data_IF_746094834171
#
_entry.id   IF_746094834171
#
_cell.length_a   1.000
_cell.length_b   1.000
_cell.length_c   1.000
_cell.angle_alpha   90.00
_cell.angle_beta   90.00
_cell.angle_gamma   90.00
#
_symmetry.space_group_name_H-M   'P 1'
#
loop_
_entity.id
_entity.type
_entity.pdbx_description
1 polymer ?
#
# COMPACT_ATOMS: atom_id res chain seq x y z
N UNK A 1 15.70 14.48 10.45
CA UNK A 1 16.38 14.16 12.26
C UNK A 1 16.26 12.47 12.42
N UNK A 2 17.72 12.28 12.38
CA UNK A 2 17.20 10.50 13.24
C UNK A 2 17.07 10.55 14.93
N UNK A 3 15.60 10.24 14.91
CA UNK A 3 14.75 9.90 15.82
C UNK A 3 13.28 9.12 15.63
N UNK A 4 13.20 8.65 16.43
CA UNK A 4 11.62 8.10 17.07
C UNK A 4 11.73 7.08 18.03
N UNK A 5 10.43 6.35 18.69
CA UNK A 5 10.46 5.89 19.49
C UNK A 5 11.31 5.06 20.21
N UNK A 6 12.32 4.63 19.88
CA UNK A 6 13.45 4.06 20.56
C UNK A 6 15.10 4.17 19.75
N UNK A 7 15.86 4.15 20.34
CA UNK A 7 17.45 3.99 19.75
C UNK A 7 17.54 3.45 18.58
N UNK A 8 17.12 1.70 18.89
CA UNK A 8 17.35 0.57 17.72
C UNK A 8 16.06 1.20 16.41
N UNK A 9 15.18 1.53 17.08
CA UNK A 9 13.92 2.57 15.59
C UNK A 9 15.02 3.42 14.86
N UNK A 10 15.77 4.40 15.66
CA UNK A 10 16.34 5.49 14.94
C UNK A 10 17.53 4.92 14.44
N UNK A 11 18.28 4.40 14.59
CA UNK A 11 19.78 3.78 13.68
C UNK A 11 18.63 2.64 12.95
N UNK A 12 17.50 1.85 13.13
CA UNK A 12 17.31 1.41 11.54
C UNK A 12 16.87 2.52 10.59
N UNK A 13 16.38 3.07 10.81
CA UNK A 13 15.88 4.41 9.64
C UNK A 13 16.95 4.33 8.26
N UNK A 14 18.66 4.64 8.83
CA UNK A 14 19.77 4.61 8.16
C UNK A 14 19.60 3.20 7.66
N UNK A 15 19.68 1.93 8.23
CA UNK A 15 19.51 0.39 7.73
C UNK A 15 19.13 0.62 6.45
N UNK A 16 17.69 0.90 6.76
CA UNK A 16 16.78 0.61 5.74
C UNK A 16 16.31 1.73 4.70
N UNK A 17 17.30 2.92 4.61
CA UNK A 17 17.49 3.39 3.66
C UNK A 17 18.43 3.31 2.62
N UNK A 18 19.91 2.86 3.15
CA UNK A 18 21.21 2.28 2.41
C UNK A 18 20.13 1.06 1.77
N UNK A 19 19.02 0.09 2.37
CA UNK A 19 19.08 -0.84 1.98
C UNK A 19 18.05 -0.56 0.51
N UNK A 20 17.09 0.33 0.46
CA UNK A 20 16.42 0.88 -0.42
C UNK A 20 17.23 1.63 -1.49
N UNK A 21 18.46 2.42 -1.55
CA UNK A 21 18.88 2.50 -2.40
C UNK A 21 20.00 1.95 -3.12
N UNK A 22 20.61 0.53 -2.15
CA UNK A 22 20.98 -0.76 -2.72
C UNK A 22 20.53 -1.40 -3.91
N UNK A 23 18.91 -1.47 -3.08
CA UNK A 23 18.09 -2.23 -3.99
C UNK A 23 17.27 -2.12 -4.85
N UNK A 24 16.45 -0.84 -4.55
CA UNK A 24 15.61 -0.11 -4.92
C UNK A 24 14.62 0.06 -3.72
N UNK A 25 13.55 1.23 -3.94
CA UNK A 25 12.23 1.03 -3.17
C UNK A 25 11.42 0.41 -3.73
N UNK A 26 10.70 -0.47 -3.64
CA UNK A 26 9.52 -1.08 -4.16
C UNK A 26 8.63 -1.47 -3.06
N UNK A 27 7.09 -1.50 -3.65
CA UNK A 27 5.76 -2.04 -3.43
C UNK A 27 4.93 -1.11 -3.74
N UNK A 28 3.81 -1.11 -2.93
CA UNK A 28 2.39 -0.51 -3.22
C UNK A 28 2.28 0.69 -2.88
N UNK A 29 1.76 1.95 -3.69
CA UNK A 29 1.84 3.22 -2.75
C UNK A 29 0.31 3.12 -2.36
N UNK A 30 -0.03 3.80 -1.60
CA UNK A 30 -1.33 3.74 -0.77
C UNK A 30 -1.64 5.36 -0.64
N UNK A 31 -3.30 5.94 -0.93
CA UNK A 31 -3.26 7.05 -0.89
C UNK A 31 -4.95 7.31 -0.17
N UNK A 32 -5.16 7.72 0.88
CA UNK A 32 -6.23 8.38 1.91
C UNK A 32 -6.72 9.44 1.93
N UNK A 33 -7.44 9.39 1.01
CA UNK A 33 -8.54 11.10 0.79
C UNK A 33 -9.67 10.98 1.98
N UNK A 34 -10.34 12.13 1.82
CA UNK A 34 -11.50 12.70 2.47
C UNK A 34 -12.81 12.35 1.47
N UNK A 35 -12.41 12.66 -0.07
CA UNK A 35 -13.15 13.09 -0.77
C UNK A 35 -13.89 13.85 -0.92
N UNK A 36 -13.19 15.41 -0.29
CA UNK A 36 -13.81 16.53 0.20
C UNK A 36 -14.06 17.40 -1.52
N UNK A 37 -14.90 18.58 -1.85
CA UNK A 37 -15.52 18.75 -2.89
C UNK A 37 -15.75 20.35 -2.61
N UNK A 38 -15.87 21.02 -1.56
CA UNK A 38 -16.30 22.29 -1.43
C UNK A 38 -15.74 22.62 -0.38
N UNK A 39 -14.63 23.02 0.26
CA UNK A 39 -14.62 23.44 1.35
C UNK A 39 -12.85 23.70 1.54
N UNK A 40 -12.36 24.62 2.36
CA UNK A 40 -10.75 25.16 2.10
C UNK A 40 -9.96 24.03 2.32
N UNK A 41 -10.15 23.23 3.38
CA UNK A 41 -9.94 21.55 3.61
C UNK A 41 -9.23 21.19 2.15
N UNK A 42 -10.47 20.80 1.15
CA UNK A 42 -10.03 20.43 -0.31
C UNK A 42 -8.69 19.76 -0.67
N UNK A 43 -7.96 21.48 -0.34
CA UNK A 43 -6.08 21.36 -0.81
C UNK A 43 -5.73 20.42 0.14
N UNK A 44 -5.59 19.94 1.09
CA UNK A 44 -5.09 18.74 1.68
C UNK A 44 -5.03 17.27 0.34
N UNK A 45 -6.72 17.18 -0.02
CA UNK A 45 -7.27 15.70 -0.79
C UNK A 45 -6.12 16.33 -2.13
N UNK A 46 -6.16 17.67 -2.44
CA UNK A 46 -5.40 17.64 -3.90
C UNK A 46 -4.19 17.48 -3.41
N UNK A 47 -3.24 17.81 -2.60
CA UNK A 47 -2.03 17.10 -2.39
C UNK A 47 -1.52 15.95 -2.28
N UNK A 48 -2.60 15.34 -1.57
CA UNK A 48 -2.63 13.73 -1.82
C UNK A 48 -2.63 13.06 -2.76
N UNK A 49 -3.73 13.29 -3.13
CA UNK A 49 -3.99 13.10 -5.04
C UNK A 49 -2.56 13.65 -6.06
N UNK A 50 -2.18 14.43 -5.70
CA UNK A 50 -1.22 14.95 -6.49
C UNK A 50 0.11 14.09 -6.38
N UNK A 51 0.10 13.95 -4.91
CA UNK A 51 1.19 12.34 -4.61
C UNK A 51 1.13 11.61 -5.08
N UNK A 52 -0.26 10.89 -5.11
CA UNK A 52 -0.37 9.35 -5.73
C UNK A 52 -0.41 9.59 -7.07
N UNK A 53 -0.83 10.67 -7.64
CA UNK A 53 -0.77 10.84 -9.34
C UNK A 53 1.11 10.63 -9.96
N UNK A 54 1.88 11.23 -9.01
CA UNK A 54 3.34 11.53 -9.21
C UNK A 54 3.90 10.06 -8.92
N UNK A 55 3.48 9.51 -7.94
CA UNK A 55 4.33 8.08 -7.64
C UNK A 55 3.60 6.96 -9.34
N UNK A 56 2.01 7.51 -8.90
CA UNK A 56 1.78 6.01 -10.31
C UNK A 56 2.40 6.43 -11.62
N UNK A 57 2.60 7.73 -11.91
CA UNK A 57 3.44 8.08 -13.35
C UNK A 57 4.87 7.49 -13.01
N UNK A 58 4.99 7.00 -11.95
CA UNK A 58 6.28 6.10 -11.87
C UNK A 58 6.71 5.24 -12.07
N UNK A 59 5.11 4.36 -12.24
CA UNK A 59 5.04 2.64 -12.41
C UNK A 59 4.51 2.29 -10.67
N UNK A 60 4.64 2.92 -9.69
CA UNK A 60 3.58 2.26 -8.56
C UNK A 60 2.61 1.78 -8.39
N UNK A 61 2.38 0.78 -7.93
CA UNK A 61 1.02 0.04 -7.99
C UNK A 61 0.50 1.10 -6.84
N UNK A 62 -0.86 2.28 -7.15
CA UNK A 62 -1.14 3.14 -6.47
C UNK A 62 -2.47 2.69 -6.17
N UNK A 63 -2.98 2.61 -5.24
CA UNK A 63 -4.36 2.77 -4.46
C UNK A 63 -4.68 3.79 -3.62
N UNK A 64 -5.66 4.32 -4.18
CA UNK A 64 -6.58 5.84 -3.86
C UNK A 64 -7.96 5.54 -3.04
N UNK A 65 -7.98 5.70 -2.14
CA UNK A 65 -9.30 5.22 -1.64
C UNK A 65 -9.68 6.99 -1.28
N UNK A 66 -10.96 7.50 -1.64
CA UNK A 66 -11.78 8.90 -1.45
C UNK A 66 -13.04 8.82 -0.71
N UNK A 67 -13.27 8.16 0.17
CA UNK A 67 -13.69 7.91 1.43
C UNK A 67 -13.61 8.60 2.51
N UNK A 68 -14.74 9.13 3.19
CA UNK A 68 -14.55 9.88 4.29
C UNK A 68 -13.56 9.46 5.33
N UNK A 69 -13.62 8.55 5.82
CA UNK A 69 -13.15 7.35 6.71
C UNK A 69 -11.61 7.07 6.12
N UNK A 70 -10.85 6.87 7.26
CA UNK A 70 -9.86 6.12 6.89
C UNK A 70 -9.34 4.93 6.19
N UNK A 71 -8.77 4.53 5.67
CA UNK A 71 -8.90 2.97 5.26
C UNK A 71 -9.09 1.97 6.15
N UNK A 72 -9.65 0.78 6.62
CA UNK A 72 -10.21 0.32 7.14
C UNK A 72 -8.62 -0.49 7.85
N UNK A 73 -9.16 -1.23 8.86
CA UNK A 73 -8.13 -2.05 9.31
C UNK A 73 -8.08 -3.57 8.79
N UNK A 74 -8.89 -3.93 8.19
CA UNK A 74 -9.26 -4.95 7.37
C UNK A 74 -8.67 -4.57 5.90
N UNK A 75 -8.44 -3.58 5.73
CA UNK A 75 -7.80 -3.25 4.43
C UNK A 75 -6.47 -3.67 4.15
N UNK A 76 -5.94 -5.01 3.25
CA UNK A 76 -5.18 -5.92 3.21
C UNK A 76 -3.47 -4.96 2.78
N UNK A 77 -3.56 -4.29 3.08
CA UNK A 77 -2.27 -3.22 2.91
C UNK A 77 -0.86 -3.62 2.79
N UNK A 78 -0.63 -4.37 1.80
CA UNK A 78 1.06 -5.03 1.88
C UNK A 78 1.96 -4.60 1.34
N UNK A 79 3.02 -4.59 1.60
CA UNK A 79 4.61 -4.09 0.76
C UNK A 79 4.30 -2.83 1.00
N UNK A 80 4.02 -1.87 1.53
CA UNK A 80 3.90 -0.36 1.18
C UNK A 80 4.93 0.24 1.22
N UNK A 81 5.49 0.96 -0.11
CA UNK A 81 6.47 1.87 -0.42
C UNK A 81 6.03 3.21 -0.11
N UNK A 82 5.41 4.19 -0.26
CA UNK A 82 4.16 5.33 0.16
C UNK A 82 2.82 4.82 0.62
N UNK A 83 3.02 6.03 1.95
CA UNK A 83 1.54 5.88 2.38
C UNK A 83 1.52 7.58 2.43
N UNK A 84 0.29 8.33 2.52
CA UNK A 84 -0.01 9.25 2.68
C UNK A 84 -1.56 9.12 2.95
N UNK A 85 -2.36 9.70 4.39
CA UNK A 85 -3.09 10.22 4.35
C UNK A 85 -3.95 11.12 5.10
N UNK A 86 -5.16 11.05 5.41
CA UNK A 86 -6.20 12.28 6.25
C UNK A 86 -7.30 12.04 6.83
N UNK A 87 -7.94 12.03 7.30
CA UNK A 87 -7.31 13.14 8.80
C UNK A 87 -7.93 12.52 10.33
N UNK A 88 -7.55 11.80 10.78
CA UNK A 88 -7.62 11.31 11.82
C UNK A 88 -6.08 11.61 13.05
N UNK A 89 -6.57 11.84 14.52
CA UNK A 89 -5.64 12.01 15.70
C UNK A 89 -5.08 11.15 15.67
N UNK A 90 -5.30 10.20 16.20
CA UNK A 90 -4.67 8.53 16.23
C UNK A 90 -4.30 7.89 15.40
N UNK A 91 -2.84 7.37 15.10
CA UNK A 91 -2.93 6.76 14.50
C UNK A 91 -3.88 5.26 14.24
N UNK A 92 -4.86 4.67 13.20
CA UNK A 92 -5.91 4.42 12.69
C UNK A 92 -5.34 3.30 11.80
N UNK A 93 -6.67 2.30 11.24
CA UNK A 93 -6.53 1.82 10.18
C UNK A 93 -5.63 0.70 10.07
N UNK A 94 -5.23 0.07 9.12
CA UNK A 94 -4.24 -1.29 8.79
C UNK A 94 -2.90 -0.55 9.84
N UNK A 95 -2.34 0.41 10.08
CA UNK A 95 -1.82 0.93 11.50
C UNK A 95 -1.59 0.46 12.66
N UNK A 96 -3.62 0.13 12.87
CA UNK A 96 -3.38 0.18 14.51
C UNK A 96 -3.06 -2.28 14.69
N UNK A 97 -2.22 -2.55 13.17
CA UNK A 97 -1.99 -3.79 13.43
C UNK A 97 -0.98 -4.34 14.15
N UNK A 98 -0.89 -5.32 14.34
CA UNK A 98 0.42 -5.51 15.26
C UNK A 98 1.86 -5.86 14.54
N UNK A 99 1.29 -6.48 13.08
CA UNK A 99 2.47 -6.39 12.22
C UNK A 99 1.86 -5.30 11.02
N UNK A 100 2.93 -4.35 10.08
CA UNK A 100 2.24 -3.74 9.23
C UNK A 100 3.50 -3.87 7.96
N UNK A 101 3.21 -4.36 6.76
CA UNK A 101 4.42 -4.52 5.99
C UNK A 101 4.79 -3.67 5.05
N UNK A 102 5.15 -2.23 5.76
CA UNK A 102 6.55 -1.66 5.22
C UNK A 102 7.86 -2.39 4.58
N UNK A 103 7.28 -1.48 3.14
CA UNK A 103 9.14 -2.01 2.24
C UNK A 103 10.57 -1.73 3.37
N UNK A 104 11.82 -1.60 3.19
CA UNK A 104 12.81 -1.06 3.06
C UNK A 104 12.30 0.70 2.07
N UNK A 105 12.92 1.46 2.79
CA UNK A 105 12.92 3.23 2.33
C UNK A 105 11.54 3.01 2.14
N UNK A 106 10.32 2.88 2.62
CA UNK A 106 9.20 3.32 2.64
C UNK A 106 9.04 4.33 3.25
N UNK A 107 8.62 5.37 2.90
CA UNK A 107 8.06 7.08 2.93
C UNK A 107 6.31 6.72 3.53
N UNK A 108 6.17 7.43 5.07
CA UNK A 108 4.74 7.26 5.22
C UNK A 108 4.28 8.88 6.06
N UNK A 109 3.05 8.90 5.92
CA UNK A 109 2.46 10.40 6.12
C UNK A 109 1.10 10.59 6.26
N UNK A 110 0.94 11.17 7.33
CA UNK A 110 -0.91 11.15 8.16
C UNK A 110 -0.91 13.19 8.21
N UNK A 111 -1.66 13.72 7.25
CA UNK A 111 -2.34 15.06 7.57
C UNK A 111 -2.74 14.89 9.07
N UNK A 112 -2.31 15.16 9.64
CA UNK A 112 -3.04 15.82 10.91
C UNK A 112 -1.98 16.78 11.55
N UNK A 113 -2.72 17.77 12.57
CA UNK A 113 -1.88 18.86 12.90
C UNK A 113 -0.98 18.86 13.56
N UNK A 114 -1.34 17.47 14.80
CA UNK A 114 -0.43 17.09 16.00
C UNK A 114 -0.01 15.63 15.76
N UNK A 115 0.46 15.01 14.63
CA UNK A 115 0.78 13.68 14.09
C UNK A 115 2.22 13.00 14.44
N UNK A 116 2.71 14.36 15.05
CA UNK A 116 3.68 14.31 16.01
C UNK A 116 4.26 14.87 17.28
N UNK A 117 2.99 15.30 17.41
CA UNK A 117 3.04 15.31 18.95
C UNK A 117 3.58 14.98 19.80
N UNK A 118 3.92 14.06 20.60
CA UNK A 118 4.91 13.17 20.74
C UNK A 118 5.60 12.15 19.78
N UNK A 119 6.93 11.88 19.77
CA UNK A 119 7.80 11.26 19.02
C UNK A 119 8.12 10.15 19.70
N UNK A 120 8.13 10.16 20.68
CA UNK A 120 9.31 8.91 21.52
C UNK A 120 7.71 8.02 22.19
N UNK A 121 6.97 7.96 21.29
CA UNK A 121 5.80 6.32 21.17
C UNK A 121 5.45 5.27 20.42
N UNK A 122 5.59 4.72 20.47
CA UNK A 122 5.33 3.65 19.36
C UNK A 122 2.97 3.75 18.84
N UNK A 123 2.44 4.43 19.89
CA UNK A 123 0.80 3.93 20.40
C UNK A 123 0.21 5.39 19.97
N UNK A 124 0.78 6.69 20.17
CA UNK A 124 -0.03 7.60 19.82
C UNK A 124 0.43 8.79 19.01
N UNK A 125 -0.76 9.71 18.33
CA UNK A 125 -0.61 10.09 17.52
C UNK A 125 -0.32 9.05 15.82
N UNK A 126 0.96 10.15 15.21
CA UNK A 126 1.41 8.64 13.63
C UNK A 126 2.69 9.03 13.41
N UNK A 127 3.01 9.95 13.68
CA UNK A 127 4.79 10.03 13.55
C UNK A 127 5.82 8.61 13.98
N UNK A 128 5.46 8.73 15.14
CA UNK A 128 6.20 7.58 16.28
C UNK A 128 5.46 6.13 15.56
N UNK A 129 4.06 6.04 16.10
CA UNK A 129 3.44 4.51 15.32
C UNK A 129 4.32 4.03 13.96
N UNK A 130 3.81 5.29 13.20
CA UNK A 130 4.38 4.64 11.30
C UNK A 130 5.67 4.54 11.86
N UNK A 131 6.94 5.28 12.45
CA UNK A 131 8.21 4.64 12.67
C UNK A 131 8.33 3.34 13.27
N UNK A 132 7.94 2.95 14.48
CA UNK A 132 7.76 1.75 14.92
C UNK A 132 6.76 0.62 14.17
N UNK A 133 6.36 0.88 13.26
CA UNK A 133 5.63 -0.24 12.45
C UNK A 133 6.73 -0.49 11.51
N UNK A 134 7.51 0.25 11.06
CA UNK A 134 8.56 0.09 10.08
C UNK A 134 8.65 1.17 8.86
N UNK A 135 8.22 2.15 8.97
CA UNK A 135 8.49 3.38 8.04
C UNK A 135 10.03 3.55 8.38
N UNK A 136 10.56 3.68 7.07
CA UNK A 136 11.78 4.56 6.98
C UNK A 136 12.15 6.17 7.12
N UNK A 137 11.46 6.84 6.79
CA UNK A 137 10.87 8.27 6.81
C UNK A 137 9.82 8.54 7.01
N UNK A 138 9.30 9.85 7.67
CA UNK A 138 8.09 10.64 7.78
C UNK A 138 8.58 12.09 8.29
N UNK A 139 7.36 12.60 7.94
CA UNK A 139 7.17 14.27 8.05
C UNK A 139 5.88 14.40 9.17
N UNK A 140 5.97 15.17 10.24
CA UNK A 140 5.12 15.56 11.08
C UNK A 140 5.20 17.03 11.88
N UNK A 141 4.25 16.67 12.42
CA UNK A 141 3.99 18.28 13.44
C UNK A 141 4.13 18.37 14.81
N UNK A 142 4.88 18.65 15.94
CA UNK A 142 4.85 18.63 16.84
C UNK A 142 3.21 19.84 17.83
N UNK A 143 2.79 20.55 17.22
CA UNK A 143 1.84 21.99 17.75
C UNK A 143 1.29 21.79 16.02
N UNK A 144 0.42 22.85 16.31
CA UNK A 144 -0.53 22.94 14.87
C UNK A 144 -0.17 24.24 14.31
N UNK A 145 0.00 23.63 12.77
CA UNK A 145 0.47 24.47 11.90
C UNK A 145 -0.40 24.71 11.01
N UNK A 146 -1.65 24.45 11.24
CA UNK A 146 -3.22 24.56 10.12
C UNK A 146 -2.83 23.76 8.52
N UNK A 147 -3.32 24.09 8.01
CA UNK A 147 -3.87 22.93 6.46
C UNK A 147 -2.01 23.67 5.97
N UNK A 148 -2.33 24.90 5.84
CA UNK A 148 -1.27 25.70 5.19
C UNK A 148 0.34 25.81 5.59
N UNK A 149 0.20 25.47 6.82
CA UNK A 149 1.80 25.17 7.46
C UNK A 149 2.20 23.90 7.18
N UNK A 150 1.27 22.92 6.51
CA UNK A 150 1.35 21.41 6.73
C UNK A 150 2.54 21.39 5.18
N UNK A 151 3.32 20.26 5.07
CA UNK A 151 4.11 19.96 3.38
C UNK A 151 3.00 20.11 2.51
N UNK A 152 3.20 20.82 1.71
CA UNK A 152 2.54 20.32 0.17
C UNK A 152 3.25 18.68 -0.43
N UNK A 153 2.70 17.49 0.29
CA UNK A 153 2.81 16.22 -0.25
C UNK A 153 3.24 15.72 -1.98
N UNK A 154 2.19 16.70 -2.39
CA UNK A 154 2.43 16.36 -4.07
C UNK A 154 3.52 17.41 -4.60
N UNK A 155 4.37 18.50 -3.78
CA UNK A 155 5.76 18.79 -3.95
C UNK A 155 6.87 18.27 -3.68
N UNK A 156 6.34 17.35 -2.23
CA UNK A 156 7.20 16.30 -1.54
C UNK A 156 7.67 15.47 -2.81
N UNK A 157 6.18 14.64 -2.99
CA UNK A 157 6.28 13.49 -3.60
C UNK A 157 7.51 13.57 -4.99
N UNK A 158 7.14 14.79 -6.15
CA UNK A 158 7.97 15.68 -6.95
C UNK A 158 9.29 15.03 -7.05
N UNK A 159 9.73 16.10 -6.01
CA UNK A 159 11.01 16.25 -5.44
C UNK A 159 12.12 14.85 -5.08
N UNK A 160 11.09 14.50 -3.89
CA UNK A 160 11.74 12.97 -3.55
C UNK A 160 12.04 12.17 -5.11
N UNK A 161 11.25 12.11 -5.88
CA UNK A 161 10.81 10.92 -6.89
C UNK A 161 11.48 11.27 -8.20
N UNK A 162 10.54 11.93 -9.25
CA UNK A 162 10.82 12.62 -10.22
C UNK A 162 12.31 13.33 -10.47
N UNK A 163 12.66 14.32 -9.36
CA UNK A 163 13.65 15.60 -9.25
C UNK A 163 14.85 14.49 -8.69
N UNK A 164 14.51 13.54 -7.90
CA UNK A 164 15.54 12.16 -7.06
C UNK A 164 16.43 13.58 -6.25
N UNK A 165 15.99 14.43 -4.98
CA UNK A 165 16.47 14.94 -4.30
C UNK A 165 16.29 14.04 -2.62
N UNK A 166 17.07 14.36 -2.31
CA UNK A 166 17.11 13.96 -0.57
C UNK A 166 16.04 13.35 0.25
N UNK A 167 15.88 12.57 0.99
CA UNK A 167 14.40 13.10 2.22
C UNK A 167 14.66 14.10 2.69
N UNK A 168 15.51 14.86 3.26
CA UNK A 168 15.97 15.91 3.97
C UNK A 168 15.41 17.19 2.74
N UNK A 169 16.10 17.22 1.63
CA UNK A 169 15.92 18.03 0.12
C UNK A 169 14.77 18.12 -0.05
N UNK A 170 13.72 16.99 0.12
CA UNK A 170 12.67 16.96 -0.53
C UNK A 170 11.41 17.54 0.51
N UNK A 171 11.63 17.03 2.01
CA UNK A 171 11.19 17.29 2.83
C UNK A 171 10.96 18.60 3.59
N UNK A 172 12.21 19.56 3.09
CA UNK A 172 12.30 21.42 3.01
C UNK A 172 11.78 22.17 1.79
N UNK A 173 11.96 21.68 0.70
CA UNK A 173 11.46 22.28 -0.81
C UNK A 173 9.61 22.25 -0.64
N UNK A 174 9.20 21.18 -0.06
CA UNK A 174 7.68 21.00 0.40
C UNK A 174 7.38 21.98 1.51
N UNK A 175 7.79 22.27 2.16
CA UNK A 175 7.39 23.47 3.13
C UNK A 175 6.80 24.42 2.74
N UNK A 176 5.46 25.09 3.30
CA UNK A 176 5.19 26.57 3.26
C UNK A 176 5.59 27.59 3.58
N UNK A 177 6.47 27.19 4.85
CA UNK A 177 7.20 27.91 5.86
C UNK A 177 7.65 27.08 6.68
N UNK A 178 9.14 27.81 6.91
CA UNK A 178 10.42 26.79 7.97
C UNK A 178 9.48 27.09 9.59
N UNK A 179 9.25 26.27 9.80
CA UNK A 179 8.80 25.98 11.33
C UNK A 179 9.61 25.18 12.33
N UNK A 180 9.73 25.47 13.71
CA UNK A 180 10.16 24.27 14.83
C UNK A 180 8.96 23.53 15.21
N UNK A 181 7.55 23.93 14.50
CA UNK A 181 6.81 23.33 14.70
C UNK A 181 7.40 21.49 13.59
N UNK A 182 7.61 21.50 12.49
CA UNK A 182 8.01 20.75 11.45
C UNK A 182 8.91 19.61 11.88
N UNK A 183 8.47 18.22 11.96
CA UNK A 183 9.52 17.50 12.10
C UNK A 183 9.53 16.66 11.18
N UNK A 184 10.93 16.43 10.77
CA UNK A 184 11.05 15.48 9.49
C UNK A 184 12.60 14.22 10.32
N UNK A 185 11.55 12.97 10.35
CA UNK A 185 12.13 11.90 10.92
C UNK A 185 12.96 10.67 10.12
N UNK A 186 14.00 10.69 9.85
CA UNK A 186 14.34 9.96 9.18
C UNK A 186 16.22 10.33 8.31
N UNK A 187 17.14 9.60 7.74
CA UNK A 187 17.98 9.80 7.49
C UNK A 187 17.66 10.69 6.35
N UNK A 188 18.12 12.61 6.67
CA UNK A 188 18.05 13.78 5.37
C UNK A 188 19.15 13.23 4.22
N UNK A 189 20.12 12.07 4.05
CA UNK A 189 20.14 11.59 2.80
C UNK A 189 19.78 10.63 2.12
N UNK A 190 18.94 10.56 2.67
CA UNK A 190 17.89 9.27 2.17
C UNK A 190 17.57 9.55 0.84
N UNK A 191 18.29 8.74 -0.30
CA UNK A 191 17.73 9.46 -2.01
C UNK A 191 17.47 8.57 -2.60
N UNK A 192 16.52 7.57 -2.39
CA UNK A 192 16.15 6.46 -3.30
C UNK A 192 16.59 6.51 -4.95
N UNK A 193 15.65 7.45 -5.35
CA UNK A 193 15.67 8.08 -6.61
C UNK A 193 16.76 9.29 -7.33
N UNK A 194 17.98 9.08 -6.66
CA UNK A 194 18.73 10.06 -7.15
C UNK A 194 19.83 9.72 -8.13
N UNK A 195 20.34 10.63 -8.75
CA UNK A 195 21.26 10.39 -10.00
C UNK A 195 22.52 10.63 -9.63
N UNK A 196 22.77 9.92 -10.49
CA UNK A 196 24.68 9.60 -10.78
C UNK A 196 25.32 10.74 -11.56
N UNK A 197 24.78 11.07 -12.48
CA UNK A 197 25.20 11.96 -13.59
C UNK A 197 23.94 13.19 -13.47
N UNK A 198 23.83 14.66 -13.90
CA UNK A 198 22.92 15.14 -14.03
C UNK A 198 22.24 14.96 -15.22
N UNK A 199 22.79 14.47 -16.57
CA UNK A 199 21.82 14.08 -17.98
C UNK A 199 21.30 12.87 -17.71
N UNK A 200 21.14 11.84 -16.44
CA UNK A 200 20.57 10.81 -16.33
C UNK A 200 19.17 11.51 -16.09
N UNK A 201 18.36 10.10 -16.78
CA UNK A 201 16.93 10.61 -16.23
C UNK A 201 16.32 9.19 -15.77
N UNK A 202 15.31 9.44 -15.66
CA UNK A 202 14.78 8.06 -14.11
C UNK A 202 14.45 6.90 -15.24
N UNK A 203 14.48 6.85 -16.38
CA UNK A 203 14.32 5.56 -17.76
C UNK A 203 15.85 4.81 -17.24
N UNK A 204 17.29 5.47 -17.15
CA UNK A 204 18.37 4.98 -17.26
C UNK A 204 18.60 4.41 -16.07
N UNK A 205 18.02 5.29 -14.70
CA UNK A 205 18.36 4.25 -13.35
C UNK A 205 17.66 3.06 -13.44
N UNK A 206 16.32 3.08 -13.64
CA UNK A 206 15.18 1.69 -13.79
C UNK A 206 16.01 0.58 -14.63
N UNK A 207 16.80 1.00 -15.87
CA UNK A 207 17.10 -0.34 -16.43
C UNK A 207 18.31 -0.45 -15.90
N UNK A 208 19.66 0.31 -15.41
CA UNK A 208 20.61 -0.05 -14.19
C UNK A 208 20.33 -0.92 -13.18
N UNK A 209 18.97 -0.77 -12.26
CA UNK A 209 18.60 -1.40 -11.33
C UNK A 209 18.42 -2.38 -11.60
N UNK A 210 17.04 -2.59 -12.73
CA UNK A 210 16.27 -3.86 -13.37
C UNK A 210 18.12 -4.85 -13.79
N UNK A 211 19.06 -4.16 -14.94
CA UNK A 211 19.86 -4.89 -15.14
C UNK A 211 20.72 -5.76 -13.70
N UNK A 212 21.10 -5.19 -12.95
CA UNK A 212 21.62 -5.73 -11.18
C UNK A 212 20.97 -6.30 -10.81
N UNK A 213 19.84 -6.21 -10.57
CA UNK A 213 18.57 -7.11 -10.16
C UNK A 213 18.27 -8.92 -11.20
N UNK A 214 18.50 -8.67 -12.69
CA UNK A 214 18.53 -9.30 -12.47
C UNK A 214 20.15 -10.50 -12.79
N UNK A 215 21.07 -9.95 -12.84
CA UNK A 215 22.17 -10.02 -12.29
C UNK A 215 23.10 -11.30 -11.32
N UNK A 216 21.99 -10.34 -10.07
CA UNK A 216 22.13 -11.19 -8.57
C UNK A 216 21.45 -12.35 -8.66
N UNK A 217 19.94 -12.72 -9.51
CA UNK A 217 18.97 -13.19 -9.39
C UNK A 217 17.98 -13.08 -8.05
N UNK A 218 17.84 -11.65 -8.27
CA UNK A 218 17.16 -11.09 -6.70
C UNK A 218 16.06 -11.23 -6.66
N UNK A 219 14.91 -11.86 -5.91
CA UNK A 219 13.53 -11.68 -5.80
C UNK A 219 12.92 -10.26 -6.30
N UNK A 220 13.47 -9.68 -5.77
CA UNK A 220 12.89 -8.25 -5.94
C UNK A 220 13.05 -7.93 -7.72
N UNK A 221 13.28 -8.57 -8.29
CA UNK A 221 12.64 -8.27 -10.26
C UNK A 221 11.36 -8.39 -10.18
N UNK A 222 10.90 -8.81 -9.75
CA UNK A 222 9.61 -8.72 -9.93
C UNK A 222 9.06 -7.61 -9.57
N UNK A 223 9.03 -6.96 -9.20
CA UNK A 223 8.61 -5.70 -8.24
C UNK A 223 8.92 -5.16 -9.58
N UNK A 224 10.46 -5.23 -10.30
CA UNK A 224 10.55 -4.26 -11.71
C UNK A 224 10.21 -4.48 -12.70
N UNK A 225 9.71 -5.89 -13.15
CA UNK A 225 8.61 -5.65 -13.95
C UNK A 225 7.69 -5.38 -13.49
N UNK A 226 6.98 -5.40 -12.44
CA UNK A 226 5.85 -5.12 -12.62
C UNK A 226 5.76 -3.26 -12.94
N UNK A 227 6.68 -2.68 -12.00
CA UNK A 227 7.05 -1.34 -12.71
C UNK A 227 6.86 -0.91 -14.16
N UNK A 228 7.91 -1.66 -14.73
CA UNK A 228 7.77 -1.65 -16.42
C UNK A 228 6.15 -1.96 -16.96
N UNK A 229 5.39 -3.19 -16.02
CA UNK A 229 4.02 -2.94 -16.61
C UNK A 229 2.96 -2.10 -16.37
N UNK A 230 3.32 -1.54 -14.84
CA UNK A 230 2.68 -0.10 -14.46
C UNK A 230 2.92 1.19 -15.34
N UNK A 231 4.07 1.07 -15.90
CA UNK A 231 4.77 2.51 -16.82
C UNK A 231 3.58 2.28 -18.34
N UNK A 232 3.89 1.04 -18.54
CA UNK A 232 2.99 0.99 -20.25
C UNK A 232 1.94 1.10 -19.69
N UNK A 233 1.25 1.03 -19.00
CA UNK A 233 -0.65 0.85 -18.49
C UNK A 233 -0.44 2.92 -18.64
N UNK A 234 0.04 2.91 -17.58
CA UNK A 234 0.16 5.27 -17.61
C UNK A 234 0.37 5.28 -19.20
N UNK A 235 1.45 4.99 -19.92
CA UNK A 235 1.78 5.39 -21.18
C UNK A 235 0.24 5.06 -22.17
N UNK A 236 -0.65 4.31 -21.70
CA UNK A 236 -1.63 3.99 -22.49
C UNK A 236 -1.36 2.78 -23.82
N UNK A 237 -0.12 2.23 -23.44
CA UNK A 237 0.02 0.88 -24.32
C UNK A 237 -1.02 0.25 -23.80
N UNK A 238 -1.66 -0.77 -24.93
CA UNK A 238 -2.68 -1.84 -25.07
C UNK A 238 -2.60 -2.88 -24.00
N UNK A 239 -3.90 -2.80 -23.51
CA UNK A 239 -3.49 -4.32 -22.74
C UNK A 239 -3.75 -5.15 -22.93
N UNK A 240 -3.68 -5.64 -23.96
CA UNK A 240 -3.22 -6.73 -25.05
C UNK A 240 -1.51 -7.10 -24.85
N UNK A 241 -0.61 -6.25 -24.88
CA UNK A 241 0.50 -5.84 -24.88
C UNK A 241 1.18 -6.32 -23.59
N UNK A 242 0.77 -5.66 -22.46
CA UNK A 242 0.86 -5.76 -21.55
C UNK A 242 0.65 -7.57 -21.06
N UNK A 243 -0.45 -8.20 -21.22
CA UNK A 243 -0.85 -8.96 -21.02
C UNK A 243 0.37 -10.31 -21.54
N UNK A 244 0.54 -9.90 -23.03
CA UNK A 244 1.66 -10.60 -23.99
C UNK A 244 3.02 -10.44 -23.11
N UNK A 245 3.37 -9.38 -22.29
CA UNK A 245 4.36 -9.41 -22.21
C UNK A 245 4.75 -10.25 -20.49
N UNK A 246 3.46 -10.02 -19.90
CA UNK A 246 3.35 -10.62 -18.73
C UNK A 246 3.49 -12.18 -18.82
N UNK A 247 2.62 -13.00 -19.66
CA UNK A 247 2.83 -14.02 -20.11
C UNK A 247 3.77 -15.21 -20.71
N UNK A 248 4.51 -13.92 -21.58
CA UNK A 248 6.16 -14.07 -21.92
C UNK A 248 7.14 -14.03 -21.30
N UNK A 249 6.84 -13.17 -19.76
CA UNK A 249 8.06 -12.96 -18.87
C UNK A 249 8.04 -14.54 -18.26
N UNK A 250 9.50 -15.21 -17.94
CA UNK A 250 9.42 -15.61 -17.12
C UNK A 250 9.45 -16.25 -15.96
N UNK A 251 9.99 -14.63 -14.92
CA UNK A 251 9.61 -14.56 -13.53
C UNK A 251 8.05 -14.26 -13.44
N UNK A 252 7.32 -14.01 -14.25
CA UNK A 252 5.40 -14.08 -14.01
C UNK A 252 5.20 -15.37 -13.59
N UNK A 253 5.79 -16.70 -14.13
CA UNK A 253 5.52 -17.65 -13.74
C UNK A 253 5.73 -18.02 -12.12
N UNK A 254 6.61 -17.50 -11.46
CA UNK A 254 6.68 -17.40 -10.20
C UNK A 254 7.04 -16.40 -9.25
N UNK A 255 6.11 -15.37 -9.37
CA UNK A 255 5.57 -14.11 -8.58
C UNK A 255 4.32 -14.43 -8.82
N UNK A 256 4.19 -14.13 -7.32
CA UNK A 256 2.48 -14.17 -7.04
C UNK A 256 2.36 -12.40 -7.04
N UNK A 257 3.05 -11.71 -7.10
CA UNK A 257 2.84 -9.69 -7.33
C UNK A 257 2.50 -9.81 -8.73
N UNK A 258 3.23 -10.54 -9.69
CA UNK A 258 2.72 -10.34 -10.90
C UNK A 258 1.93 -11.24 -11.53
N UNK A 259 1.33 -12.40 -10.97
CA UNK A 259 0.22 -13.49 -11.53
C UNK A 259 -0.65 -12.51 -10.46
N UNK A 260 -0.48 -12.16 -9.45
CA UNK A 260 -2.00 -10.93 -8.79
C UNK A 260 -2.13 -10.08 -9.77
N UNK A 261 -0.99 -8.87 -10.58
CA UNK A 261 -1.25 -8.19 -11.32
C UNK A 261 -2.00 -8.85 -12.68
N UNK A 262 -1.41 -9.87 -13.67
CA UNK A 262 -2.03 -10.01 -14.21
C UNK A 262 -3.53 -10.59 -14.03
N UNK A 263 -4.02 -10.84 -13.13
CA UNK A 263 -5.23 -11.45 -12.95
C UNK A 263 -6.56 -9.89 -12.99
N UNK A 264 -5.76 -8.85 -12.13
CA UNK A 264 -6.11 -7.67 -11.87
C UNK A 264 -6.49 -6.98 -13.39
N UNK A 265 -5.63 -7.52 -14.49
CA UNK A 265 -5.60 -6.88 -15.72
C UNK A 265 -6.86 -7.56 -16.29
N UNK A 266 -7.08 -8.93 -16.36
CA UNK A 266 -7.76 -10.02 -16.86
C UNK A 266 -9.10 -9.27 -16.42
N UNK A 267 -9.25 -9.29 -15.11
CA UNK A 267 -10.51 -8.86 -14.71
C UNK A 267 -11.53 -7.46 -14.76
N UNK A 268 -10.24 -6.68 -14.98
CA UNK A 268 -10.81 -5.02 -16.08
C UNK A 268 -11.19 -5.28 -17.46
N UNK A 269 -10.62 -6.37 -18.07
CA UNK A 269 -11.24 -6.70 -19.42
C UNK A 269 -12.48 -7.38 -19.52
N UNK A 270 -13.12 -7.93 -18.48
CA UNK A 270 -14.08 -8.71 -17.94
C UNK A 270 -14.03 -9.97 -18.32
N UNK A 271 -12.56 -10.44 -18.50
CA UNK A 271 -12.25 -12.49 -18.49
C UNK A 271 -12.15 -12.69 -17.19
N UNK A 272 -13.12 -13.01 -17.01
CA UNK A 272 -13.17 -13.54 -15.36
C UNK A 272 -12.63 -15.07 -15.43
N UNK A 273 -12.42 -16.23 -16.42
CA UNK A 273 -12.21 -17.07 -16.69
C UNK A 273 -10.72 -17.14 -16.00
N UNK A 274 -9.97 -16.25 -16.87
CA UNK A 274 -8.50 -16.35 -17.00
C UNK A 274 -8.03 -15.18 -15.67
N UNK A 275 -8.79 -14.74 -14.98
CA UNK A 275 -8.26 -13.73 -13.89
C UNK A 275 -8.23 -15.05 -12.76
N UNK A 276 -9.62 -15.80 -12.45
CA UNK A 276 -9.59 -16.94 -11.80
C UNK A 276 -8.78 -17.63 -11.98
N UNK A 277 -7.66 -17.84 -12.83
CA UNK A 277 -7.01 -19.15 -13.25
C UNK A 277 -5.21 -18.14 -12.79
N UNK A 278 -5.46 -16.92 -13.11
CA UNK A 278 -4.67 -16.25 -12.13
C UNK A 278 -3.94 -16.08 -10.74
N UNK A 279 -5.38 -15.85 -10.67
CA UNK A 279 -4.96 -15.63 -9.18
C UNK A 279 -4.88 -16.87 -8.30
N UNK A 280 -5.61 -18.18 -9.42
CA UNK A 280 -5.52 -19.11 -8.27
C UNK A 280 -3.93 -19.65 -8.22
N UNK A 281 -2.88 -19.41 -9.92
CA UNK A 281 -1.75 -19.35 -9.82
C UNK A 281 -0.85 -18.84 -9.02
N UNK A 282 -1.53 -17.83 -8.63
CA UNK A 282 -0.75 -16.35 -7.28
C UNK A 282 -0.61 -17.28 -6.29
N UNK A 283 -2.08 -18.13 -5.80
CA UNK A 283 -2.38 -18.48 -4.42
C UNK A 283 -1.00 -19.56 -4.25
N UNK A 284 -0.56 -20.24 -5.14
CA UNK A 284 0.29 -21.79 -4.78
C UNK A 284 1.52 -21.32 -4.82
N UNK A 285 1.86 -19.80 -5.02
CA UNK A 285 3.61 -18.88 -4.67
C UNK A 285 3.41 -18.22 -3.34
N UNK A 286 4.78 -18.02 -3.07
CA UNK A 286 5.51 -17.25 -1.61
C UNK A 286 4.85 -16.17 -1.81
N UNK A 287 3.86 -15.54 -1.39
CA UNK A 287 3.48 -14.31 -0.23
C UNK A 287 3.55 -14.01 1.36
N UNK A 288 3.35 -12.75 1.22
CA UNK A 288 3.65 -12.30 2.33
C UNK A 288 1.91 -12.09 2.87
N UNK A 289 1.35 -12.35 4.23
CA UNK A 289 0.26 -12.21 4.69
C UNK A 289 -0.81 -11.40 4.41
N UNK A 290 -0.44 -10.42 4.48
CA UNK A 290 -1.38 -9.40 3.77
C UNK A 290 -1.82 -9.31 1.94
N UNK A 291 -0.73 -9.67 1.44
CA UNK A 291 -0.70 -10.10 0.13
C UNK A 291 -1.75 -11.65 -0.01
N UNK A 292 -1.36 -12.47 0.89
CA UNK A 292 -2.11 -13.75 0.41
C UNK A 292 -3.50 -13.60 0.71
N UNK A 293 -3.95 -12.87 2.08
CA UNK A 293 -5.20 -12.58 2.23
C UNK A 293 -5.96 -11.69 1.38
N UNK A 294 -5.08 -10.41 0.66
CA UNK A 294 -5.65 -9.61 -0.17
C UNK A 294 -6.32 -10.82 -1.49
N UNK A 295 -5.18 -11.49 -1.98
CA UNK A 295 -5.41 -12.74 -3.41
C UNK A 295 -7.11 -13.54 -3.14
N UNK A 296 -6.70 -14.20 -1.81
CA UNK A 296 -8.32 -14.87 -1.21
C UNK A 296 -9.10 -14.64 -1.67
N UNK A 297 -9.30 -13.43 -1.32
CA UNK A 297 -10.68 -12.40 -0.75
C UNK A 297 -10.84 -12.00 -2.35
N UNK A 298 -9.86 -11.78 -3.33
CA UNK A 298 -10.45 -10.98 -4.30
C UNK A 298 -10.62 -12.57 -5.34
N UNK A 299 -10.04 -13.49 -5.15
CA UNK A 299 -10.59 -14.86 -5.63
C UNK A 299 -12.06 -15.53 -5.34
N UNK A 300 -11.66 -15.19 -4.29
CA UNK A 300 -13.25 -16.03 -3.62
C UNK A 300 -14.47 -15.05 -4.15
N UNK A 301 -14.49 -13.64 -4.67
CA UNK A 301 -15.73 -12.67 -4.64
C UNK A 301 -15.63 -13.51 -5.87
N UNK A 302 -14.16 -13.31 -6.76
CA UNK A 302 -14.42 -13.88 -8.46
C UNK A 302 -14.92 -15.07 -8.75
N UNK A 303 -14.89 -15.91 -8.39
CA UNK A 303 -15.48 -17.35 -7.97
C UNK A 303 -17.02 -17.23 -7.80
N UNK A 304 -17.30 -16.65 -6.67
CA UNK A 304 -18.75 -16.31 -6.54
C UNK A 304 -19.18 -15.55 -7.56
N UNK A 305 -19.03 -15.02 -8.34
CA UNK A 305 -19.69 -13.75 -9.54
C UNK A 305 -19.42 -15.04 -11.00
N UNK A 306 -18.25 -15.75 -10.86
CA UNK A 306 -18.13 -16.60 -12.33
C UNK A 306 -18.82 -18.42 -11.88
N UNK A 307 -19.89 -18.32 -10.89
CA UNK A 307 -20.57 -19.31 -10.50
C UNK A 307 -20.16 -20.66 -9.98
N UNK A 308 -19.23 -20.44 -9.70
CA UNK A 308 -18.30 -21.60 -8.85
C UNK A 308 -18.03 -21.34 -7.49
N UNK A 309 -19.59 -21.26 -7.09
CA UNK A 309 -20.06 -21.20 -5.53
C UNK A 309 -19.83 -21.81 -4.84
N UNK A 310 -19.24 -23.53 -4.69
CA UNK A 310 -18.36 -24.29 -4.15
C UNK A 310 -17.21 -23.80 -3.50
N UNK A 311 -16.44 -23.71 -4.94
CA UNK A 311 -14.88 -23.12 -5.10
C UNK A 311 -14.99 -22.03 -3.65
N UNK A 312 -15.39 -20.80 -3.93
CA UNK A 312 -15.97 -19.50 -3.58
C UNK A 312 -15.58 -20.10 -1.74
N UNK A 313 -17.00 -20.74 -1.49
CA UNK A 313 -17.53 -20.67 -0.68
C UNK A 313 -16.13 -21.81 0.71
N UNK A 314 -15.48 -22.76 -0.16
CA UNK A 314 -14.31 -22.97 0.08
C UNK A 314 -12.97 -22.42 0.73
N UNK A 315 -13.07 -21.53 -0.60
CA UNK A 315 -11.82 -20.38 -0.32
C UNK A 315 -12.05 -19.41 1.09
N UNK A 316 -13.58 -18.90 0.96
CA UNK A 316 -14.04 -18.26 2.27
C UNK A 316 -13.39 -18.92 3.70
N UNK A 317 -14.00 -20.13 3.76
CA UNK A 317 -13.60 -21.40 4.86
C UNK A 317 -11.99 -21.05 5.59
N UNK A 318 -11.12 -21.57 4.26
CA UNK A 318 -9.93 -21.54 4.53
C UNK A 318 -9.26 -20.09 4.66
N UNK A 319 -9.80 -19.07 4.86
CA UNK A 319 -9.32 -17.48 4.77
C UNK A 319 -9.55 -17.50 6.39
N UNK A 320 -10.70 -17.75 6.72
CA UNK A 320 -11.45 -17.98 8.40
C UNK A 320 -9.99 -18.89 9.39
N UNK A 321 -9.59 -19.53 8.52
CA UNK A 321 -9.08 -20.68 9.09
C UNK A 321 -7.33 -19.64 9.33
N UNK A 322 -7.30 -19.34 7.87
CA UNK A 322 -5.75 -18.80 7.68
C UNK A 322 -5.51 -17.42 8.38
N UNK A 323 -6.26 -16.67 8.41
CA UNK A 323 -6.61 -15.60 9.37
C UNK A 323 -8.03 -15.40 10.23
N UNK A 324 -7.78 -16.11 11.42
CA UNK A 324 -8.94 -16.05 12.58
C UNK A 324 -8.80 -14.42 13.20
N UNK A 325 -7.85 -13.53 13.15
CA UNK A 325 -7.38 -12.58 13.50
C UNK A 325 -8.02 -11.53 12.72
N UNK A 326 -8.46 -11.39 11.71
CA UNK A 326 -8.91 -10.85 10.35
C UNK A 326 -10.15 -9.57 11.04
N UNK A 327 -10.14 -8.06 10.85
CA UNK A 327 -10.73 -7.17 11.60
C UNK A 327 -12.22 -7.07 11.23
N UNK A 328 -12.43 -7.85 10.04
CA UNK A 328 -13.70 -7.44 9.47
C UNK A 328 -14.30 -9.17 8.64
N UNK A 329 -14.54 -10.29 10.34
CA UNK A 329 -14.82 -11.57 9.96
C UNK A 329 -16.71 -11.39 9.82
N UNK A 330 -16.75 -10.37 10.06
CA UNK A 330 -18.37 -10.23 10.13
C UNK A 330 -19.15 -10.67 8.32
N UNK A 331 -17.90 -9.07 7.66
CA UNK A 331 -18.17 -9.09 5.96
C UNK A 331 -17.38 -10.71 5.44
N UNK A 332 -16.83 -11.20 5.97
CA UNK A 332 -16.57 -12.87 5.38
C UNK A 332 -17.80 -13.88 5.59
N UNK A 333 -18.37 -13.72 6.78
CA UNK A 333 -19.37 -14.59 6.97
C UNK A 333 -20.41 -13.92 6.39
N UNK A 334 -21.25 -12.65 6.10
CA UNK A 334 -21.90 -12.21 5.16
C UNK A 334 -21.90 -12.27 3.94
N UNK A 335 -20.66 -12.58 2.99
CA UNK A 335 -20.10 -13.09 1.89
C UNK A 335 -20.91 -14.67 1.73
N UNK A 336 -20.39 -15.26 2.84
CA UNK A 336 -20.44 -16.59 2.98
C UNK A 336 -21.73 -17.42 2.87
N UNK A 337 -23.05 -16.49 3.44
CA UNK A 337 -23.85 -16.83 4.12
C UNK A 337 -25.01 -17.11 2.40
N UNK A 338 -25.42 -16.54 1.39
CA UNK A 338 -25.51 -16.43 0.35
C UNK A 338 -25.09 -17.81 -0.84
N UNK A 339 -23.85 -18.01 -0.31
CA UNK A 339 -22.89 -19.27 -1.35
C UNK A 339 -23.55 -20.26 -0.51
N UNK A 340 -23.66 -20.40 1.05
CA UNK A 340 -23.97 -21.49 1.61
C UNK A 340 -25.53 -21.55 1.67
N UNK A 341 -26.45 -21.02 1.23
CA UNK A 341 -28.05 -20.88 1.40
C UNK A 341 -27.96 -21.60 -0.34
N UNK A 342 -27.53 -21.15 -1.44
CA UNK A 342 -27.95 -21.53 -2.79
C UNK A 342 -27.01 -22.79 -3.03
N UNK A 343 -26.08 -23.14 -2.44
CA UNK A 343 -25.81 -24.32 -2.00
C UNK A 343 -26.32 -25.90 -1.53
N UNK A 344 -27.72 -25.47 -0.42
CA UNK A 344 -28.36 -26.00 0.07
C UNK A 344 -27.42 -26.92 1.31
N UNK A 345 -26.92 -26.13 1.81
CA UNK A 345 -25.80 -26.45 2.92
C UNK A 345 -26.56 -25.85 4.65
N UNK A 346 -27.47 -26.39 4.57
CA UNK A 346 -28.37 -26.10 5.69
C UNK A 346 -27.33 -25.77 7.43
N UNK A 347 -27.23 -27.03 7.22
CA UNK A 347 -26.40 -26.92 8.34
C UNK A 347 -24.85 -25.89 8.84
N UNK A 348 -24.31 -25.70 7.77
CA UNK A 348 -23.60 -24.47 7.42
C UNK A 348 -23.94 -23.26 7.39
N UNK A 349 -25.00 -22.66 6.64
CA UNK A 349 -25.95 -21.86 6.71
C UNK A 349 -26.01 -21.27 8.10
N UNK A 350 -26.71 -21.83 8.76
CA UNK A 350 -27.38 -22.03 10.15
C UNK A 350 -25.96 -21.41 10.79
N UNK A 351 -24.84 -22.39 10.59
CA UNK A 351 -23.49 -21.81 11.56
C UNK A 351 -23.09 -20.41 11.66
N UNK A 352 -23.16 -20.28 9.97
CA UNK A 352 -22.60 -18.65 9.69
C UNK A 352 -23.78 -17.63 10.32
N UNK A 353 -24.97 -17.93 9.79
CA UNK A 353 -25.90 -17.16 10.71
C UNK A 353 -25.51 -16.81 12.15
N UNK A 354 -25.35 -18.04 12.83
CA UNK A 354 -25.21 -17.53 14.45
C UNK A 354 -23.86 -16.86 14.20
N UNK A 355 -22.71 -17.03 13.39
CA UNK A 355 -21.75 -15.76 13.58
C UNK A 355 -21.94 -14.54 13.09
N UNK A 356 -22.31 -14.15 12.15
CA UNK A 356 -23.05 -13.16 11.98
C UNK A 356 -23.78 -12.34 13.36
N UNK A 357 -24.38 -12.90 13.72
CA UNK A 357 -25.39 -12.58 14.98
C UNK A 357 -24.69 -12.46 15.64
N UNK A 358 -23.74 -12.91 16.01
CA UNK A 358 -22.53 -12.57 17.11
C UNK A 358 -21.87 -11.52 16.64
N UNK A 359 -21.00 -11.67 15.75
CA UNK A 359 -20.01 -10.39 15.70
C UNK A 359 -21.12 -9.20 15.08
N UNK A 360 -22.49 -9.26 14.74
CA UNK A 360 -23.04 -8.01 14.68
C UNK A 360 -23.06 -7.05 15.58
N UNK A 361 -23.01 -5.68 15.58
CA UNK A 361 -23.32 -4.45 16.25
C UNK A 361 -24.70 -5.06 17.14
N UNK A 362 -24.49 -5.28 18.17
CA UNK A 362 -26.07 -5.55 19.05
C UNK A 362 -27.00 -3.75 19.13
N UNK A 363 -28.03 -3.76 18.74
CA UNK A 363 -29.18 -2.61 18.59
C UNK A 363 -28.43 -2.24 20.37
N UNK A 364 -28.55 -0.61 20.38
CA UNK A 364 -28.07 -0.21 21.42
C UNK A 364 -28.06 -0.62 23.10
N UNK A 365 -27.36 -0.53 24.02
CA UNK A 365 -27.70 -0.41 25.51
C UNK A 365 -26.80 0.79 25.39
#
# INVERSE_FOLDING_TARGET
RLDGPSVEIARGLVDKAMEAETNGLWGRAYFDLRGLTNTSYKLGDDWIRGAAEMVRRLGFETIVDEKPETFSAAFPMSQIAFYAGWYDGQCSGPFSRPKVEFMPGAVAYHLHSFNAHVLRTSEQYWAGPLLAKGATATVGYVEEPYLEGTINVAAFAADFTALGFSFGEAAYAAQQSISWQTTVAGDPLYRPFGRKNSSDNFGKRLEELHGALLARKSRLIEWSHLQVVNLNLVMGFPMSEVISYLEQEPTTRRSAVLQEKLAEIYYSLGKLAAAIDAYGKALNLEMTPLQRGRVMLAQAQLLGLYTRREQALTLYRQYLTEFPDYPDLLSVYQRMLPLAQELNKTAEADKIQKEIDRLSPQPGK
#
